data_IF_853660884101
#
_entry.id   IF_853660884101
#
_cell.length_a   1.000
_cell.length_b   1.000
_cell.length_c   1.000
_cell.angle_alpha   90.00
_cell.angle_beta   90.00
_cell.angle_gamma   90.00
#
_symmetry.space_group_name_H-M   'P 1'
#
loop_
_entity.id
_entity.type
_entity.pdbx_description
1 polymer ?
#
# COMPACT_ATOMS: atom_id res chain seq x y z
N UNK A 1 -56.35 25.90 -0.40
CA UNK A 1 -56.19 26.64 -1.38
C UNK A 1 -55.28 25.76 -2.35
N UNK A 2 -55.77 25.53 -3.69
CA UNK A 2 -54.94 24.59 -4.29
C UNK A 2 -53.15 24.81 -4.90
N UNK A 3 -52.85 23.50 -4.38
CA UNK A 3 -51.36 23.51 -4.44
C UNK A 3 -51.18 23.31 -6.07
N UNK A 4 -50.46 24.41 -6.54
CA UNK A 4 -49.93 24.37 -7.52
C UNK A 4 -48.37 23.36 -8.23
N UNK A 5 -49.10 22.45 -8.78
CA UNK A 5 -47.29 21.47 -9.01
C UNK A 5 -46.40 21.67 -9.62
N UNK A 6 -46.79 22.63 -10.70
CA UNK A 6 -45.58 23.02 -11.30
C UNK A 6 -45.82 24.73 -11.73
N UNK A 7 -44.82 25.33 -10.76
CA UNK A 7 -44.33 26.56 -10.96
C UNK A 7 -42.71 26.58 -11.22
N UNK A 8 -42.35 27.55 -12.37
CA UNK A 8 -41.26 28.05 -12.93
C UNK A 8 -40.22 29.04 -12.18
N UNK A 9 -39.35 28.67 -11.21
CA UNK A 9 -38.62 30.09 -10.69
C UNK A 9 -38.20 30.82 -11.59
N UNK A 10 -38.33 32.12 -11.39
CA UNK A 10 -37.47 32.90 -12.20
C UNK A 10 -36.26 32.81 -11.23
N UNK A 11 -34.98 32.71 -11.64
CA UNK A 11 -33.57 32.97 -10.57
C UNK A 11 -32.37 32.45 -11.59
N UNK A 12 -31.36 32.78 -11.46
CA UNK A 12 -30.15 32.29 -11.91
C UNK A 12 -29.60 30.86 -11.24
N UNK A 13 -29.04 30.02 -12.33
CA UNK A 13 -28.28 29.08 -11.30
C UNK A 13 -26.83 29.19 -11.95
N UNK A 14 -25.69 29.00 -10.72
CA UNK A 14 -24.27 28.40 -11.09
C UNK A 14 -24.52 27.22 -11.53
N UNK A 15 -23.78 26.89 -12.27
CA UNK A 15 -23.52 25.18 -12.57
C UNK A 15 -21.78 25.69 -12.47
N UNK A 16 -21.84 25.16 -11.35
CA UNK A 16 -19.82 24.51 -11.22
C UNK A 16 -19.51 23.48 -11.30
N UNK A 17 -18.70 23.13 -13.09
CA UNK A 17 -18.35 22.04 -13.41
C UNK A 17 -16.91 22.16 -12.95
N UNK A 18 -16.30 21.24 -12.53
CA UNK A 18 -15.12 20.71 -12.13
C UNK A 18 -14.38 20.83 -13.58
N UNK A 19 -13.44 21.13 -13.94
CA UNK A 19 -12.56 20.84 -14.57
C UNK A 19 -12.03 19.35 -14.26
N UNK A 20 -12.52 18.44 -15.88
CA UNK A 20 -12.00 17.11 -15.55
C UNK A 20 -10.52 16.67 -15.00
N UNK A 21 -10.49 16.07 -14.85
CA UNK A 21 -9.28 15.80 -14.06
C UNK A 21 -8.05 15.60 -15.10
N UNK A 22 -6.49 16.44 -14.74
CA UNK A 22 -5.89 16.32 -15.63
C UNK A 22 -5.71 14.76 -16.25
N UNK A 23 -5.80 14.38 -17.04
CA UNK A 23 -4.86 13.04 -17.75
C UNK A 23 -3.15 13.31 -17.89
N UNK A 24 -3.16 13.05 -16.00
CA UNK A 24 -1.94 13.74 -16.28
C UNK A 24 -1.21 11.79 -17.01
N UNK A 25 0.04 11.94 -16.90
CA UNK A 25 0.65 10.48 -17.06
C UNK A 25 0.88 9.70 -16.11
N UNK A 26 0.82 8.58 -16.12
CA UNK A 26 0.46 7.53 -15.07
C UNK A 26 1.29 7.65 -13.91
N UNK A 27 1.30 7.78 -12.94
CA UNK A 27 2.49 8.17 -11.37
C UNK A 27 3.64 7.02 -12.18
N UNK A 28 4.47 7.91 -11.12
CA UNK A 28 5.80 7.68 -11.43
C UNK A 28 5.97 6.19 -10.08
N UNK A 29 5.09 5.71 -9.46
CA UNK A 29 5.28 4.55 -9.00
C UNK A 29 4.68 3.49 -9.01
N UNK A 30 5.25 2.58 -9.21
CA UNK A 30 5.06 0.75 -9.34
C UNK A 30 4.72 -0.17 -8.08
N UNK A 31 3.36 -0.26 -8.07
CA UNK A 31 2.63 -0.64 -6.64
C UNK A 31 3.12 -2.78 -6.56
N UNK A 32 3.55 -3.60 -5.79
CA UNK A 32 3.53 -4.41 -5.83
C UNK A 32 2.91 -4.96 -4.58
N UNK A 33 2.45 -5.89 -5.10
CA UNK A 33 1.10 -6.87 -3.73
C UNK A 33 1.67 -7.83 -3.81
N UNK A 34 1.58 -8.74 -2.40
CA UNK A 34 1.64 -10.08 -2.17
C UNK A 34 0.53 -10.45 -1.25
N UNK A 35 -0.64 -11.23 -2.05
CA UNK A 35 -2.39 -10.82 -1.67
C UNK A 35 -2.28 -12.20 -1.75
N UNK A 36 -4.21 -12.45 -1.11
CA UNK A 36 -4.60 -13.99 -1.11
C UNK A 36 -5.78 -13.66 -1.80
N UNK A 37 -6.45 -14.00 -2.94
CA UNK A 37 -7.41 -14.00 -3.82
C UNK A 37 -7.80 -15.57 -4.21
N UNK A 38 -9.13 -16.06 -3.50
CA UNK A 38 -9.42 -16.96 -3.67
C UNK A 38 -10.31 -17.08 -4.94
N UNK A 39 -11.56 -16.21 -4.77
CA UNK A 39 -12.22 -16.24 -5.81
C UNK A 39 -11.23 -15.67 -7.80
N UNK A 40 -10.37 -15.65 -7.60
CA UNK A 40 -9.63 -14.70 -9.02
C UNK A 40 -10.10 -15.98 -10.08
N UNK A 41 -9.97 -15.08 -11.20
CA UNK A 41 -10.16 -16.06 -12.51
C UNK A 41 -8.76 -16.81 -12.58
N UNK A 42 -8.83 -17.79 -12.21
CA UNK A 42 -7.74 -18.68 -12.16
C UNK A 42 -7.20 -19.02 -13.65
N UNK A 43 -7.50 -18.50 -14.97
CA UNK A 43 -7.04 -18.66 -16.11
C UNK A 43 -6.05 -17.39 -16.63
N UNK A 44 -6.64 -16.33 -16.00
CA UNK A 44 -6.27 -14.98 -16.37
C UNK A 44 -5.05 -14.96 -15.12
N UNK A 45 -4.76 -14.62 -13.98
CA UNK A 45 -4.36 -14.42 -12.77
C UNK A 45 -3.66 -16.02 -11.97
N UNK A 46 -2.43 -16.57 -12.77
CA UNK A 46 -2.00 -17.28 -12.30
C UNK A 46 -1.25 -17.11 -10.94
N UNK A 47 -1.02 -18.27 -10.39
CA UNK A 47 -0.69 -18.27 -8.59
C UNK A 47 0.80 -17.95 -8.84
N UNK A 48 1.33 -17.45 -8.16
CA UNK A 48 2.81 -16.97 -7.62
C UNK A 48 3.59 -16.23 -9.03
N UNK A 49 2.76 -15.68 -10.02
CA UNK A 49 3.45 -15.17 -10.87
C UNK A 49 2.83 -13.63 -10.70
N UNK A 50 3.99 -12.93 -11.24
CA UNK A 50 2.97 -11.04 -11.08
C UNK A 50 2.04 -11.16 -12.63
N UNK A 51 1.06 -10.59 -11.87
CA UNK A 51 0.11 -10.56 -13.17
C UNK A 51 -0.47 -8.30 -12.82
N UNK A 52 -0.15 -7.97 -13.60
CA UNK A 52 -0.21 -6.53 -13.94
C UNK A 52 -2.03 -6.27 -14.28
N UNK A 53 -2.10 -5.13 -13.11
CA UNK A 53 -3.49 -4.63 -13.39
C UNK A 53 -3.17 -3.08 -13.45
N UNK A 54 -4.59 -2.64 -14.40
CA UNK A 54 -4.23 -1.35 -14.63
C UNK A 54 -5.21 -0.42 -14.41
N UNK A 55 -6.34 -0.94 -14.14
CA UNK A 55 -7.42 0.16 -13.55
C UNK A 55 -8.52 -1.59 -12.81
N UNK A 56 -9.82 -0.55 -12.67
CA UNK A 56 -10.79 -1.46 -11.71
C UNK A 56 -11.44 -2.07 -12.28
N UNK A 57 -11.46 -2.41 -14.00
CA UNK A 57 -12.25 -3.85 -14.64
C UNK A 57 -10.80 -4.82 -14.40
N UNK A 58 -9.85 -4.40 -14.68
CA UNK A 58 -8.33 -5.27 -14.35
C UNK A 58 -8.64 -6.29 -12.84
N UNK A 59 -9.22 -5.14 -11.96
CA UNK A 59 -9.34 -5.57 -10.31
C UNK A 59 -10.25 -6.64 -9.90
N UNK A 60 -11.16 -6.50 -11.19
CA UNK A 60 -12.13 -7.70 -10.94
C UNK A 60 -11.94 -9.11 -11.17
N UNK A 61 -10.63 -9.14 -11.72
CA UNK A 61 -9.94 -10.57 -12.27
C UNK A 61 -9.47 -11.11 -10.94
N UNK A 62 -9.83 -11.01 -9.23
CA UNK A 62 -9.22 -10.99 -8.37
C UNK A 62 -10.48 -11.59 -7.75
N UNK A 63 -11.37 -11.29 -7.90
CA UNK A 63 -12.81 -11.56 -7.22
C UNK A 63 -13.75 -11.54 -8.41
N UNK A 64 -14.17 -13.03 -8.92
CA UNK A 64 -14.88 -13.38 -9.70
C UNK A 64 -16.53 -13.22 -9.25
N UNK A 65 -16.42 -13.41 -8.19
CA UNK A 65 -17.88 -14.05 -7.44
C UNK A 65 -18.73 -12.86 -7.13
N UNK A 66 -17.25 -11.60 -6.79
CA UNK A 66 -18.04 -10.37 -6.16
C UNK A 66 -18.02 -10.73 -4.26
N UNK A 67 -17.50 -12.03 -3.62
CA UNK A 67 -17.69 -11.79 -2.56
C UNK A 67 -16.29 -11.13 -1.33
N UNK A 68 -16.14 -10.45 -2.34
CA UNK A 68 -14.60 -9.80 -1.45
C UNK A 68 -13.53 -10.81 -0.83
N UNK A 69 -13.10 -11.78 -0.81
CA UNK A 69 -13.04 -13.21 -0.22
C UNK A 69 -11.13 -12.63 -0.23
N UNK A 70 -10.36 -12.94 0.22
CA UNK A 70 -8.58 -12.74 0.87
C UNK A 70 -8.69 -10.64 0.56
N UNK A 71 -7.16 -10.84 0.91
CA UNK A 71 -6.40 -9.75 0.63
C UNK A 71 -6.61 -8.61 -0.72
N UNK A 72 -6.77 -9.11 -1.64
CA UNK A 72 -5.82 -8.70 -3.14
C UNK A 72 -7.39 -7.80 -3.46
N UNK A 73 -7.88 -8.43 -3.70
CA UNK A 73 -9.16 -7.11 -3.96
C UNK A 73 -9.46 -5.75 -3.26
N UNK A 74 -9.47 -5.95 -2.11
CA UNK A 74 -8.78 -4.66 -1.46
C UNK A 74 -8.28 -3.67 -1.57
N UNK A 75 -6.95 -4.42 -1.65
CA UNK A 75 -5.67 -3.68 -1.24
C UNK A 75 -5.43 -2.93 -2.90
N UNK A 76 -5.77 -3.89 -3.88
CA UNK A 76 -6.04 -2.76 -5.32
C UNK A 76 -6.99 -1.89 -5.63
N UNK A 77 -8.30 -2.50 -5.20
CA UNK A 77 -9.64 -1.11 -5.49
C UNK A 77 -9.21 0.30 -4.47
N UNK A 78 -8.98 -0.15 -3.33
CA UNK A 78 -8.48 0.85 -2.53
C UNK A 78 -7.69 1.98 -3.15
N UNK A 79 -6.08 1.07 -3.47
CA UNK A 79 -5.33 2.12 -4.04
C UNK A 79 -5.34 2.86 -4.87
N UNK A 80 -6.50 1.80 -6.17
CA UNK A 80 -6.84 2.56 -7.45
C UNK A 80 -7.55 3.56 -6.91
N UNK A 81 -8.31 3.69 -6.11
CA UNK A 81 -9.20 5.13 -5.81
C UNK A 81 -8.36 6.29 -5.54
N UNK A 82 -7.10 6.22 -4.82
CA UNK A 82 -6.51 7.57 -4.42
C UNK A 82 -5.11 7.72 -5.57
N UNK A 83 -4.41 6.91 -6.36
CA UNK A 83 -3.55 6.52 -7.15
C UNK A 83 -3.53 5.52 -8.66
N UNK A 84 -3.53 6.05 -9.30
CA UNK A 84 -3.94 6.25 -10.93
C UNK A 84 -2.55 5.18 -11.08
N UNK A 85 -1.53 4.39 -10.60
CA UNK A 85 -0.84 3.89 -10.64
C UNK A 85 -0.49 2.55 -11.02
N UNK A 86 0.68 1.86 -12.11
CA UNK A 86 0.49 0.66 -12.24
C UNK A 86 0.82 -0.40 -10.94
N UNK A 87 -0.41 -1.66 -10.95
CA UNK A 87 0.05 -2.83 -9.96
C UNK A 87 0.58 -3.77 -10.27
N UNK A 88 1.14 -4.80 -9.57
CA UNK A 88 1.30 -5.59 -10.03
C UNK A 88 1.03 -6.67 -8.92
N UNK A 89 0.19 -7.63 -8.89
CA UNK A 89 -0.42 -8.57 -8.00
C UNK A 89 0.37 -10.13 -7.90
N UNK A 90 0.91 -10.61 -7.07
CA UNK A 90 1.07 -11.52 -7.00
C UNK A 90 0.24 -11.99 -5.86
N UNK A 91 -0.84 -13.26 -6.58
CA UNK A 91 -1.63 -14.32 -5.81
C UNK A 91 -0.73 -15.36 -5.23
N UNK A 92 -1.23 -15.18 -3.85
CA UNK A 92 -0.85 -16.82 -3.42
C UNK A 92 -1.87 -17.69 -3.38
N UNK A 93 -1.96 -19.06 -2.48
CA UNK A 93 -2.57 -19.82 -2.17
C UNK A 93 -3.53 -19.76 -0.82
N UNK A 94 -4.08 -19.79 -0.31
CA UNK A 94 -4.84 -19.72 1.09
C UNK A 94 -4.30 -21.51 1.79
N UNK A 95 -3.35 -21.63 2.80
CA UNK A 95 -2.67 -22.83 3.20
C UNK A 95 -4.37 -23.35 4.20
N UNK A 96 -3.91 -24.48 4.82
CA UNK A 96 -5.21 -24.77 5.56
C UNK A 96 -5.37 -24.41 7.60
N UNK A 97 -4.61 -23.36 7.45
CA UNK A 97 -3.59 -22.53 8.50
C UNK A 97 -3.25 -21.45 8.34
N UNK A 98 -3.04 -20.33 9.04
CA UNK A 98 -2.84 -19.19 8.66
C UNK A 98 -1.07 -19.15 9.04
N UNK A 99 -0.57 -20.53 9.01
CA UNK A 99 0.73 -20.50 9.50
C UNK A 99 1.47 -21.01 7.62
N UNK A 100 0.46 -21.92 7.49
CA UNK A 100 0.83 -21.93 5.67
C UNK A 100 0.77 -21.15 4.82
N UNK A 101 -0.61 -20.02 5.10
CA UNK A 101 -0.87 -18.71 4.29
C UNK A 101 0.44 -18.08 4.55
N UNK A 102 0.80 -17.48 5.93
CA UNK A 102 2.24 -17.32 6.25
C UNK A 102 3.50 -17.54 5.47
N UNK A 103 3.53 -18.93 5.50
CA UNK A 103 4.93 -19.74 4.42
C UNK A 103 4.30 -18.87 2.77
N UNK A 104 3.56 -19.18 2.34
CA UNK A 104 3.37 -18.97 0.93
C UNK A 104 3.46 -17.55 0.43
N UNK A 105 2.75 -17.36 1.42
CA UNK A 105 3.10 -14.99 1.39
C UNK A 105 4.69 -14.86 1.56
N UNK A 106 5.23 -15.59 2.05
CA UNK A 106 6.87 -15.27 2.25
C UNK A 106 7.32 -16.32 0.93
N UNK A 107 7.39 -17.11 0.50
CA UNK A 107 7.11 -17.80 -0.47
C UNK A 107 8.85 -18.76 -0.53
N UNK A 108 9.33 -18.30 -1.59
CA UNK A 108 10.79 -19.04 -2.10
C UNK A 108 11.19 -19.30 -3.28
N UNK A 109 11.82 -20.37 -3.68
CA UNK A 109 12.12 -20.85 -4.62
C UNK A 109 11.53 -22.69 -5.18
N UNK A 110 10.36 -22.90 -5.89
CA UNK A 110 9.71 -24.19 -5.97
C UNK A 110 11.19 -24.93 -6.81
N UNK A 111 11.05 -26.06 -6.07
CA UNK A 111 12.03 -26.78 -5.77
C UNK A 111 12.10 -27.77 -7.71
N UNK A 112 10.65 -27.74 -7.89
CA UNK A 112 10.38 -28.78 -9.30
C UNK A 112 10.73 -27.72 -10.56
N UNK A 113 9.99 -26.26 -10.93
CA UNK A 113 9.66 -25.66 -12.07
C UNK A 113 11.02 -24.50 -11.37
N UNK A 114 11.51 -24.35 -10.24
CA UNK A 114 12.34 -23.15 -10.53
C UNK A 114 11.90 -21.86 -9.76
N UNK A 115 10.82 -21.51 -9.90
CA UNK A 115 9.73 -20.74 -9.81
C UNK A 115 9.66 -20.35 -9.00
N UNK A 116 10.04 -18.65 -8.55
CA UNK A 116 9.67 -17.78 -7.45
C UNK A 116 8.74 -17.87 -6.80
N UNK A 117 8.02 -17.71 -5.64
CA UNK A 117 7.03 -17.93 -4.95
C UNK A 117 6.26 -17.00 -4.05
N UNK A 118 5.58 -16.75 -3.65
CA UNK A 118 4.75 -15.54 -2.95
C UNK A 118 6.06 -14.23 -3.04
N UNK A 119 6.81 -13.34 -1.82
CA UNK A 119 7.45 -11.91 -1.91
C UNK A 119 8.65 -12.25 -3.21
N UNK A 120 9.08 -13.61 -3.11
CA UNK A 120 10.22 -13.96 -4.02
C UNK A 120 9.32 -13.32 -5.95
N UNK A 121 8.37 -13.81 -6.08
CA UNK A 121 8.13 -13.73 -7.39
C UNK A 121 7.81 -12.27 -7.85
N UNK A 122 7.80 -11.00 -6.98
CA UNK A 122 8.13 -9.68 -7.07
C UNK A 122 9.19 -9.21 -7.97
N UNK A 123 10.18 -10.15 -8.09
CA UNK A 123 11.38 -9.80 -8.93
C UNK A 123 10.59 -10.26 -10.60
N UNK A 124 9.73 -10.92 -10.77
CA UNK A 124 9.43 -11.06 -11.82
C UNK A 124 8.40 -10.30 -12.76
N UNK A 125 8.26 -8.93 -12.07
CA UNK A 125 7.59 -8.49 -12.57
C UNK A 125 8.32 -7.57 -13.79
N UNK A 126 7.10 -7.21 -14.85
CA UNK A 126 7.84 -6.60 -16.52
C UNK A 126 8.42 -5.51 -16.03
N UNK A 127 7.63 -4.50 -15.21
CA UNK A 127 8.13 -2.90 -14.73
C UNK A 127 8.26 -3.71 -12.80
N UNK A 128 9.51 -3.23 -12.52
CA UNK A 128 9.87 -3.64 -11.29
C UNK A 128 9.36 -2.63 -10.16
N UNK A 129 8.59 -3.10 -9.12
CA UNK A 129 7.61 -2.46 -8.29
C UNK A 129 9.02 -1.26 -7.75
N UNK A 130 8.20 -0.08 -7.75
CA UNK A 130 9.35 1.24 -6.10
C UNK A 130 8.42 1.43 -5.16
N UNK A 131 7.09 0.20 -5.12
CA UNK A 131 6.49 -0.33 -3.53
C UNK A 131 6.28 -1.50 -3.57
N UNK A 132 6.77 -1.73 -2.19
CA UNK A 132 5.56 -3.40 -2.15
C UNK A 132 5.04 -3.65 -1.07
N UNK A 133 4.32 -4.42 -0.56
CA UNK A 133 3.52 -4.72 0.32
C UNK A 133 2.96 -6.11 0.30
N UNK A 134 2.64 -6.46 1.84
CA UNK A 134 1.81 -8.13 1.85
C UNK A 134 0.47 -8.09 3.08
N UNK A 135 -0.12 -6.70 2.23
CA UNK A 135 -1.37 -6.24 3.35
C UNK A 135 -1.97 -7.58 4.25
N UNK A 136 -2.48 -7.59 5.41
CA UNK A 136 -2.91 -8.65 6.55
C UNK A 136 -1.92 -9.51 6.91
N UNK A 137 -0.92 -9.36 6.61
CA UNK A 137 0.46 -10.34 6.76
C UNK A 137 1.55 -10.08 7.33
N UNK A 138 1.87 -8.89 6.85
CA UNK A 138 3.24 -8.03 7.19
C UNK A 138 3.61 -7.37 8.90
N UNK A 139 2.45 -7.84 9.95
CA UNK A 139 2.31 -7.84 11.00
C UNK A 139 3.40 -8.31 11.58
N UNK A 140 3.86 -10.01 11.27
CA UNK A 140 4.40 -10.74 11.52
C UNK A 140 5.88 -10.50 10.89
N UNK A 141 6.45 -10.18 12.26
CA UNK A 141 8.23 -10.40 11.40
C UNK A 141 8.92 -11.11 10.68
N UNK A 142 8.77 -12.03 10.17
CA UNK A 142 9.26 -12.88 9.32
C UNK A 142 8.76 -12.49 7.74
N UNK A 143 7.84 -11.85 7.78
CA UNK A 143 7.06 -11.53 6.54
C UNK A 143 7.44 -10.33 5.95
N UNK A 144 7.69 -9.39 7.27
CA UNK A 144 8.12 -8.06 7.16
C UNK A 144 9.70 -8.04 7.08
N UNK A 145 10.66 -9.18 7.52
CA UNK A 145 11.87 -9.39 6.89
C UNK A 145 12.38 -9.96 5.47
N UNK A 146 11.15 -10.41 5.50
CA UNK A 146 11.23 -11.21 3.75
C UNK A 146 10.74 -10.13 3.09
N UNK A 147 9.95 -8.98 3.15
CA UNK A 147 9.70 -7.76 2.44
C UNK A 147 11.13 -6.84 2.13
N UNK A 148 11.44 -7.00 3.54
CA UNK A 148 13.12 -5.87 3.50
C UNK A 148 14.18 -6.34 2.82
N UNK A 149 14.47 -7.70 2.71
CA UNK A 149 15.37 -8.41 1.74
C UNK A 149 14.79 -8.28 0.43
N UNK A 150 13.85 -8.20 -0.28
CA UNK A 150 13.10 -8.02 -1.43
C UNK A 150 13.61 -6.59 -2.06
N UNK A 151 12.99 -5.59 -0.52
CA UNK A 151 12.81 -4.29 -1.20
C UNK A 151 14.46 -3.45 -1.66
N UNK A 152 15.18 -4.33 -0.62
CA UNK A 152 16.92 -3.44 -0.46
C UNK A 152 17.32 -4.30 -2.37
N UNK A 153 16.71 -6.06 -2.82
CA UNK A 153 17.15 -6.30 -3.90
C UNK A 153 16.44 -5.46 -5.38
N UNK A 154 15.07 -5.03 -4.78
CA UNK A 154 14.76 -4.37 -5.76
C UNK A 154 14.80 -2.96 -5.94
N UNK A 155 15.61 -2.43 -5.12
CA UNK A 155 15.54 -1.31 -4.51
C UNK A 155 14.77 0.12 -4.48
N UNK A 156 13.56 -0.95 -3.63
CA UNK A 156 12.10 0.02 -2.87
C UNK A 156 11.53 0.34 -1.95
N UNK A 157 11.20 1.16 -1.75
CA UNK A 157 10.12 0.77 -0.39
C UNK A 157 8.84 -0.07 -0.31
N UNK A 158 8.72 -0.67 1.07
CA UNK A 158 8.10 -1.14 1.53
C UNK A 158 7.17 -0.90 2.57
N UNK A 159 5.51 -1.06 2.42
CA UNK A 159 4.70 -1.13 3.43
C UNK A 159 4.67 -1.95 4.60
N UNK A 160 4.93 -2.23 6.03
CA UNK A 160 4.29 -3.22 6.33
C UNK A 160 3.21 -2.89 7.39
N UNK A 161 2.41 -3.45 7.79
CA UNK A 161 1.32 -3.74 8.66
C UNK A 161 2.20 -4.02 10.32
N UNK A 162 1.44 -3.17 11.35
CA UNK A 162 1.25 -3.25 12.77
C UNK A 162 0.09 -3.63 13.46
N UNK A 163 -0.09 -4.97 13.62
CA UNK A 163 -1.26 -5.48 14.17
C UNK A 163 -2.16 -4.44 15.10
N UNK A 164 -3.15 -4.72 14.95
CA UNK A 164 -4.48 -3.90 15.98
C UNK A 164 -4.15 -4.16 17.71
N UNK A 165 -3.13 -3.49 18.26
CA UNK A 165 -2.06 -4.12 19.09
C UNK A 165 -2.41 -2.44 19.99
N UNK A 166 -2.33 -2.45 21.25
CA UNK A 166 -2.02 -0.83 22.36
C UNK A 166 -0.56 -0.36 21.39
N UNK A 167 -0.74 1.27 21.68
CA UNK A 167 0.67 2.20 21.55
C UNK A 167 1.79 1.42 21.72
N UNK A 168 1.58 1.38 23.23
CA UNK A 168 3.02 0.90 23.55
C UNK A 168 3.24 -0.19 23.10
N UNK A 169 2.63 -1.54 22.83
CA UNK A 169 3.12 -2.77 22.25
C UNK A 169 3.19 -2.46 20.53
N UNK A 170 2.83 -1.45 20.05
CA UNK A 170 3.15 -1.03 18.77
C UNK A 170 4.74 -0.37 18.53
N UNK A 171 4.56 0.55 19.81
CA UNK A 171 6.56 0.91 19.69
C UNK A 171 7.18 -0.05 20.23
N UNK A 172 6.82 -1.24 20.80
CA UNK A 172 7.80 -2.57 21.10
C UNK A 172 8.08 -2.99 20.54
N UNK A 173 7.06 -3.39 19.41
CA UNK A 173 6.90 -4.01 17.72
C UNK A 173 8.07 -2.99 16.81
N UNK A 174 7.84 -1.65 16.74
CA UNK A 174 8.92 -0.96 15.93
C UNK A 174 10.30 -0.92 16.40
N UNK A 175 10.58 -1.26 17.78
CA UNK A 175 12.03 -1.33 18.32
C UNK A 175 12.45 -2.72 17.99
N UNK A 176 11.43 -3.76 17.78
CA UNK A 176 12.26 -5.36 17.24
C UNK A 176 12.00 -5.03 15.86
N UNK A 177 11.61 -4.49 14.83
CA UNK A 177 12.51 -3.78 13.55
C UNK A 177 13.59 -3.54 13.39
N UNK A 178 14.68 -3.60 12.21
CA UNK A 178 15.25 -3.37 12.04
C UNK A 178 16.65 -3.37 12.51
N UNK A 179 17.88 -2.51 11.98
CA UNK A 179 19.55 -3.40 12.26
C UNK A 179 19.85 -2.71 11.45
N UNK A 180 21.37 -2.52 11.31
CA UNK A 180 21.82 -1.49 10.22
C UNK A 180 22.16 -3.19 9.40
N UNK A 181 21.68 -2.56 7.80
CA UNK A 181 22.36 -3.27 6.85
C UNK A 181 20.79 -3.94 6.27
N UNK A 182 19.99 -4.76 7.20
CA UNK A 182 18.79 -5.43 7.12
C UNK A 182 17.84 -5.09 6.11
N UNK A 183 17.66 -3.64 5.83
CA UNK A 183 16.82 -3.33 4.54
C UNK A 183 15.89 -2.71 5.38
N UNK A 184 15.71 -2.86 6.78
CA UNK A 184 14.17 -2.20 7.37
C UNK A 184 14.21 -0.16 7.00
N UNK A 185 15.29 0.09 6.73
CA UNK A 185 15.51 1.60 6.41
C UNK A 185 14.34 1.76 5.14
N UNK A 186 14.31 0.93 4.25
CA UNK A 186 13.15 1.17 3.43
C UNK A 186 11.29 0.41 4.10
N UNK A 187 11.29 0.39 5.08
CA UNK A 187 10.45 0.19 5.89
C UNK A 187 9.01 1.37 6.14
N UNK A 188 7.82 1.33 5.68
CA UNK A 188 6.75 2.55 6.34
C UNK A 188 5.84 1.35 6.86
N UNK A 189 5.83 2.37 8.32
CA UNK A 189 5.17 0.92 8.85
C UNK A 189 3.80 1.80 9.22
N UNK A 190 2.85 1.26 8.92
CA UNK A 190 1.30 1.67 9.22
C UNK A 190 0.71 1.10 10.18
N UNK A 191 0.35 2.10 11.19
CA UNK A 191 -0.85 1.86 12.10
C UNK A 191 -2.61 2.13 12.19
N UNK A 192 -3.00 0.79 12.62
CA UNK A 192 -4.52 1.38 12.59
C UNK A 192 -5.18 0.12 11.46
N UNK A 193 -6.46 -0.82 11.76
CA UNK A 193 -6.95 -0.55 10.46
C UNK A 193 -8.02 0.65 9.58
N UNK A 194 -7.93 0.49 8.64
CA UNK A 194 -9.22 1.60 7.70
C UNK A 194 -10.52 0.81 7.75
N UNK A 195 -11.45 1.30 8.58
CA UNK A 195 -12.72 1.26 7.96
C UNK A 195 -13.36 1.71 6.52
N UNK A 196 -13.65 0.72 5.47
CA UNK A 196 -13.88 0.72 4.23
C UNK A 196 -15.48 0.22 3.90
N UNK A 197 -16.09 0.52 3.17
CA UNK A 197 -17.86 0.19 3.12
C UNK A 197 -17.25 -1.25 2.01
N UNK A 198 -17.50 -2.63 2.55
CA UNK A 198 -17.86 -3.97 1.57
C UNK A 198 -19.12 -3.65 1.30
N UNK A 199 -19.45 -4.23 -0.40
CA UNK A 199 -20.71 -4.17 -0.61
C UNK A 199 -21.15 -5.94 -0.72
N UNK A 200 -20.02 -6.67 -0.88
CA UNK A 200 -20.35 -8.13 -0.24
C UNK A 200 -20.76 -7.99 1.54
N UNK A 201 -20.68 -7.49 2.48
CA UNK A 201 -20.78 -7.41 3.99
C UNK A 201 -22.15 -6.47 4.12
N UNK A 202 -22.31 -5.40 3.32
CA UNK A 202 -23.54 -4.71 3.52
C UNK A 202 -22.55 -3.66 4.16
N UNK A 203 -21.88 -3.38 5.07
CA UNK A 203 -21.19 -2.92 5.78
C UNK A 203 -19.80 -2.22 5.89
N UNK A 204 -19.51 -2.08 6.89
CA UNK A 204 -18.44 -1.66 7.04
C UNK A 204 -17.20 -2.60 7.55
N UNK A 205 -15.93 -2.66 7.02
CA UNK A 205 -15.55 -3.99 7.10
C UNK A 205 -13.87 -3.32 7.41
N UNK A 206 -12.64 -4.05 8.04
CA UNK A 206 -11.75 -3.51 8.64
C UNK A 206 -10.61 -3.75 7.23
N UNK A 207 -9.92 -3.35 6.95
CA UNK A 207 -8.37 -3.56 5.67
C UNK A 207 -7.41 -2.89 6.63
N UNK A 208 -6.31 -4.01 6.15
CA UNK A 208 -4.95 -3.94 6.49
C UNK A 208 -4.43 -2.57 6.41
N UNK A 209 -3.87 -1.97 7.67
CA UNK A 209 -3.42 -0.16 7.55
C UNK A 209 -2.28 -0.37 6.52
N UNK A 210 -2.01 -1.37 5.80
CA UNK A 210 -0.81 -1.05 4.38
C UNK A 210 -1.39 -1.06 3.42
N UNK A 211 -2.92 -0.81 3.08
CA UNK A 211 -3.60 -0.61 1.76
C UNK A 211 -3.59 1.09 1.77
N UNK A 212 -4.17 1.65 2.61
CA UNK A 212 -4.58 3.19 2.53
C UNK A 212 -2.91 3.83 2.47
N UNK A 213 -2.25 2.95 3.25
CA UNK A 213 -0.65 3.54 3.60
C UNK A 213 0.30 3.54 2.47
N UNK A 214 0.03 2.32 1.28
CA UNK A 214 0.84 2.27 0.50
C UNK A 214 -0.05 3.57 -0.79
N UNK A 215 -1.31 3.09 -1.06
CA UNK A 215 -2.00 4.44 -1.68
C UNK A 215 -1.65 6.02 -1.93
N UNK A 216 -1.22 6.22 -0.11
CA UNK A 216 -0.90 7.83 0.06
C UNK A 216 0.89 7.75 -0.54
N UNK A 217 1.65 6.59 -0.45
CA UNK A 217 3.14 6.66 -0.99
C UNK A 217 3.06 6.85 -2.08
N UNK A 218 2.04 6.00 -2.72
CA UNK A 218 2.28 5.87 -4.65
C UNK A 218 1.51 7.15 -5.41
N UNK A 219 0.54 7.81 -4.38
CA UNK A 219 0.04 8.91 -5.17
C UNK A 219 1.15 10.15 -4.91
N UNK A 220 2.18 10.04 -4.51
CA UNK A 220 3.41 11.42 -4.70
C UNK A 220 4.43 10.99 -5.43
N UNK A 221 5.46 11.43 -5.81
CA UNK A 221 6.61 11.57 -6.36
C UNK A 221 7.62 10.38 -4.70
N UNK A 222 8.32 9.67 -5.60
CA UNK A 222 9.42 9.41 -4.79
C UNK A 222 10.10 9.95 -3.59
N UNK A 223 10.78 11.06 -3.71
CA UNK A 223 10.72 12.09 -2.87
C UNK A 223 10.20 13.15 -1.82
N UNK A 224 8.84 12.80 -2.57
CA UNK A 224 7.94 13.51 -1.77
C UNK A 224 7.22 12.93 -0.77
N UNK A 225 6.89 13.77 0.42
CA UNK A 225 6.20 13.42 2.04
C UNK A 225 5.28 12.67 1.95
N UNK A 226 4.33 11.76 2.39
CA UNK A 226 3.36 10.86 1.65
C UNK A 226 2.01 11.86 2.93
N UNK A 227 3.23 12.00 4.20
CA UNK A 227 2.41 12.62 5.54
C UNK A 227 1.23 13.88 4.92
N UNK A 228 0.26 13.91 6.14
CA UNK A 228 -0.61 14.82 5.39
C UNK A 228 -1.75 14.58 4.63
N UNK A 229 -1.68 13.41 3.95
CA UNK A 229 -2.41 13.18 2.64
C UNK A 229 -3.68 12.48 2.92
N UNK A 230 -4.70 13.39 2.86
CA UNK A 230 -6.16 13.00 2.81
C UNK A 230 -7.00 11.50 2.21
N UNK A 231 -7.18 10.66 3.11
CA UNK A 231 -7.65 9.07 2.58
C UNK A 231 -8.77 9.09 2.83
N UNK A 232 -9.42 7.64 1.82
CA UNK A 232 -10.52 7.62 1.89
C UNK A 232 -11.26 6.60 3.06
N UNK A 233 -11.25 6.94 3.87
CA UNK A 233 -11.81 5.77 5.22
C UNK A 233 -12.72 6.64 5.70
N UNK A 234 -13.69 5.52 6.39
CA UNK A 234 -14.53 6.65 7.01
C UNK A 234 -14.54 6.21 8.55
N UNK A 235 -13.85 5.42 9.60
CA UNK A 235 -13.24 5.25 10.34
C UNK A 235 -11.65 4.33 10.45
N UNK A 236 -11.16 3.93 11.76
CA UNK A 236 -10.01 3.56 12.17
C UNK A 236 -10.71 2.73 13.01
N UNK A 237 -9.33 1.37 13.42
CA UNK A 237 -9.88 0.55 14.08
C UNK A 237 -9.89 1.00 15.74
N UNK A 238 -8.82 1.88 15.80
CA UNK A 238 -8.19 2.39 17.17
C UNK A 238 -8.07 3.97 17.23
N UNK A 239 -8.94 4.80 18.02
CA UNK A 239 -8.51 6.34 17.86
C UNK A 239 -7.22 6.57 18.40
N UNK A 240 -6.34 7.25 17.49
CA UNK A 240 -5.15 8.03 17.51
C UNK A 240 -5.15 9.25 17.86
N UNK A 241 -5.28 10.13 18.96
CA UNK A 241 -5.04 11.65 19.39
C UNK A 241 -3.85 12.32 18.12
N UNK A 242 -4.06 13.62 17.10
CA UNK A 242 -3.21 13.94 16.65
C UNK A 242 -3.44 16.04 16.76
N UNK A 243 -2.19 16.21 17.50
CA UNK A 243 -2.86 17.63 17.44
C UNK A 243 -1.18 18.38 16.92
N UNK A 244 -0.98 19.35 16.46
CA UNK A 244 -0.13 20.09 15.92
C UNK A 244 1.01 20.87 16.82
N UNK A 245 0.16 21.59 17.66
CA UNK A 245 1.38 21.99 18.76
C UNK A 245 1.37 21.02 20.18
N UNK A 246 0.37 19.79 20.36
CA UNK A 246 0.69 19.36 21.36
C UNK A 246 1.57 18.31 21.23
N UNK A 247 2.77 18.18 22.03
CA UNK A 247 3.84 16.62 21.73
C UNK A 247 3.58 15.85 23.12
N UNK A 248 2.65 15.95 23.84
CA UNK A 248 2.37 14.86 24.89
C UNK A 248 1.15 13.96 24.08
N UNK A 249 1.01 14.04 22.93
CA UNK A 249 -0.10 12.93 22.17
C UNK A 249 0.51 11.46 21.85
N UNK A 250 -0.43 10.60 21.87
CA UNK A 250 0.02 9.05 21.49
C UNK A 250 0.78 9.46 19.92
N UNK A 251 0.23 10.33 19.13
CA UNK A 251 0.91 10.38 17.94
C UNK A 251 1.97 10.69 17.54
N UNK A 252 2.39 12.00 18.24
CA UNK A 252 3.52 12.32 18.78
C UNK A 252 4.96 11.04 19.24
N UNK A 253 3.98 9.76 20.06
CA UNK A 253 4.94 8.93 20.39
C UNK A 253 5.18 7.72 19.26
N UNK A 254 3.83 7.53 18.50
CA UNK A 254 3.95 6.58 17.43
C UNK A 254 4.87 7.30 16.31
N UNK A 255 4.70 8.61 15.92
CA UNK A 255 5.92 9.49 15.13
C UNK A 255 7.12 9.05 15.56
N UNK A 256 7.68 9.25 16.20
CA UNK A 256 8.63 8.99 17.52
C UNK A 256 9.44 7.73 17.06
N UNK A 257 8.76 6.40 17.14
CA UNK A 257 9.03 5.03 16.42
C UNK A 257 8.93 4.73 15.23
N UNK A 258 8.83 5.73 14.54
CA UNK A 258 8.53 5.21 13.00
C UNK A 258 7.33 4.89 12.36
N UNK A 259 6.33 4.92 13.56
CA UNK A 259 4.92 4.66 13.10
C UNK A 259 4.02 5.51 12.62
N UNK A 260 3.32 4.83 11.35
CA UNK A 260 2.56 6.03 10.64
C UNK A 260 1.14 5.50 11.15
N UNK A 261 0.49 6.20 11.05
CA UNK A 261 -1.56 6.24 11.62
C UNK A 261 -2.28 7.05 11.20
N UNK A 262 -3.50 6.76 11.23
CA UNK A 262 -4.60 7.79 10.29
C UNK A 262 -5.07 8.95 11.80
N UNK A 263 -5.46 10.00 11.16
CA UNK A 263 -6.18 10.84 12.12
C UNK A 263 -6.78 12.06 11.02
N UNK A 264 -7.99 12.00 11.83
CA UNK A 264 -8.53 13.37 11.57
C UNK A 264 -7.89 14.51 12.19
N UNK A 265 -7.99 15.62 10.62
CA UNK A 265 -7.29 16.90 11.21
C UNK A 265 -8.84 17.92 11.13
N UNK A 266 -7.81 19.37 10.85
CA UNK A 266 -9.03 20.38 10.50
C UNK A 266 -9.77 20.24 9.20
N UNK A 267 -8.81 19.67 8.30
CA UNK A 267 -8.72 19.42 7.04
C UNK A 267 -9.96 18.75 6.80
N UNK A 268 -10.35 18.49 7.46
CA UNK A 268 -11.61 17.27 7.55
C UNK A 268 -11.62 16.12 7.00
N UNK A 269 -12.07 14.82 7.30
CA UNK A 269 -11.81 13.46 7.17
C UNK A 269 -10.33 12.87 7.90
N UNK A 270 -10.22 12.07 6.98
CA UNK A 270 -8.82 11.52 7.97
C UNK A 270 -7.87 11.47 6.77
N UNK A 271 -6.12 11.96 7.47
CA UNK A 271 -5.15 12.12 7.09
C UNK A 271 -4.16 10.80 7.51
N UNK A 272 -3.23 10.38 6.37
CA UNK A 272 -2.17 9.33 6.91
C UNK A 272 -1.06 10.77 7.51
N UNK A 273 -0.67 10.18 8.18
CA UNK A 273 0.22 10.88 9.70
C UNK A 273 1.47 10.37 9.62
N UNK A 274 2.83 10.82 9.44
CA UNK A 274 4.15 10.21 9.86
C UNK A 274 4.50 10.40 8.20
N UNK A 275 6.08 10.30 8.08
CA UNK A 275 6.76 10.30 6.91
C UNK A 275 8.10 10.17 7.47
N UNK A 276 8.22 8.93 8.28
CA UNK A 276 9.70 8.20 8.96
C UNK A 276 9.25 6.70 8.43
N UNK A 277 10.93 6.16 8.35
CA UNK A 277 10.83 4.67 8.22
C UNK A 277 10.88 3.87 9.55
N UNK A 278 10.93 2.83 10.02
CA UNK A 278 11.05 2.67 10.97
C UNK A 278 12.88 2.97 11.91
N UNK A 279 13.71 3.17 11.38
CA UNK A 279 15.04 3.51 11.29
C UNK A 279 14.62 5.28 11.45
N UNK A 280 13.84 6.12 11.23
CA UNK A 280 13.75 7.36 11.35
C UNK A 280 14.27 8.14 10.61
N UNK A 281 14.98 7.37 9.75
CA UNK A 281 15.13 8.22 8.38
C UNK A 281 13.39 8.79 7.43
N UNK A 282 13.26 10.02 7.07
CA UNK A 282 12.85 9.84 5.79
C UNK A 282 12.34 9.27 4.99
N UNK A 283 11.16 8.60 4.77
CA UNK A 283 10.72 7.84 3.44
C UNK A 283 10.77 8.27 2.52
N UNK A 284 10.51 9.76 2.18
CA UNK A 284 11.04 10.39 1.00
C UNK A 284 12.26 10.85 0.74
N UNK A 285 13.38 10.69 1.72
CA UNK A 285 14.89 10.61 1.20
C UNK A 285 15.26 9.35 0.62
N UNK A 286 14.94 8.33 1.34
CA UNK A 286 15.04 6.86 0.97
C UNK A 286 14.23 6.87 -0.83
N UNK A 287 13.50 6.77 -0.63
CA UNK A 287 12.63 6.88 -1.82
C UNK A 287 13.34 7.86 -2.91
N UNK A 288 14.17 8.33 -2.82
CA UNK A 288 14.92 9.50 -3.52
C UNK A 288 16.27 8.79 -4.21
N UNK A 289 17.11 8.67 -3.64
CA UNK A 289 18.00 7.73 -3.14
C UNK A 289 17.71 6.27 -3.91
N UNK A 290 16.79 5.37 -3.58
CA UNK A 290 16.26 4.59 -4.67
C UNK A 290 16.04 5.05 -6.15
N UNK A 291 15.41 5.70 -6.36
CA UNK A 291 14.84 6.73 -8.01
C UNK A 291 16.01 6.93 -8.34
N UNK A 292 17.05 7.35 -7.50
CA UNK A 292 18.51 7.79 -8.22
C UNK A 292 19.20 6.84 -8.68
N UNK A 293 18.88 5.41 -8.07
CA UNK A 293 19.91 4.28 -7.94
C UNK A 293 19.44 3.77 -9.25
N UNK A 294 18.06 4.14 -9.64
CA UNK A 294 17.93 3.09 -10.20
C UNK A 294 17.49 3.95 -11.97
N UNK A 295 17.54 5.02 -11.50
CA UNK A 295 18.28 5.58 -13.07
C UNK A 295 19.33 5.75 -13.65
N UNK A 296 20.04 5.23 -12.44
CA UNK A 296 22.12 5.51 -12.89
C UNK A 296 22.14 3.72 -12.90
N UNK A 297 21.57 2.65 -12.60
CA UNK A 297 21.56 1.53 -13.27
C UNK A 297 21.04 0.89 -14.54
N UNK A 298 19.63 1.67 -15.15
CA UNK A 298 19.12 2.10 -16.21
C UNK A 298 19.94 2.58 -17.11
N UNK A 299 20.58 3.60 -17.25
CA UNK A 299 21.90 4.70 -18.27
C UNK A 299 22.91 3.69 -17.88
N UNK A 300 23.46 3.06 -16.84
CA UNK A 300 24.56 2.17 -17.04
C UNK A 300 24.93 1.16 -17.89
N UNK A 301 23.53 0.45 -18.17
CA UNK A 301 23.42 -1.18 -18.95
C UNK A 301 23.98 -0.59 -20.32
N UNK A 302 24.20 0.30 -21.25
CA UNK A 302 24.99 0.29 -22.50
C UNK A 302 25.93 0.70 -21.90
N UNK A 303 26.43 1.05 -21.21
CA UNK A 303 27.84 0.79 -20.52
C UNK A 303 28.63 -0.21 -20.69
N UNK A 304 27.89 -1.71 -19.59
CA UNK A 304 28.33 -2.60 -19.54
C UNK A 304 28.86 -3.13 -20.84
N UNK A 305 28.35 -3.04 -21.82
CA UNK A 305 28.84 -3.85 -23.34
C UNK A 305 30.32 -3.17 -24.23
N UNK A 306 31.08 -2.63 -23.12
CA UNK A 306 32.18 -2.19 -23.51
C UNK A 306 33.78 -2.79 -22.88
N UNK A 307 34.69 -2.73 -23.43
CA UNK A 307 35.66 -3.68 -22.70
C UNK A 307 36.11 -2.40 -21.16
N UNK A 308 36.58 -3.26 -20.68
CA UNK A 308 37.05 -2.63 -19.18
C UNK A 308 38.89 -2.58 -19.87
N UNK A 309 38.78 -0.93 -20.25
CA UNK A 309 40.27 -0.78 -20.72
C UNK A 309 40.46 0.83 -19.73
#
# INVERSE_FOLDING_TARGET
MAEIPNFEHNGISIETNRPPEPMGPLGENVNGWVVTAPDRDATKVPLNVPFRIANMTDAQLLDTTGDELGTGWHAVTESLKKATVPQYVVVVEEGLDDAETMANIIGGIDPTSGQPTGIAALAGCKELPTLIAAPGYSDDISVAQALATMARRLMCRFVADCADMSVDEATTYSESLGGEGTGFRRCYLAYQMAAIYSRAAQGQIFVAPSVHAMAALSAVKPWESPGNQGVLIQDVSRHVDYNILDKSTNGDLLNRYGISYYARTSLGGFSLIGNRGVTGEFISHVGLEDAISRKLVKSSQKAMAKNLT
#
